data_IF_278993885066
#
_entry.id   IF_278993885066
#
_cell.length_a   1.000
_cell.length_b   1.000
_cell.length_c   1.000
_cell.angle_alpha   90.00
_cell.angle_beta   90.00
_cell.angle_gamma   90.00
#
_symmetry.space_group_name_H-M   'P 1'
#
loop_
_entity.id
_entity.type
_entity.pdbx_description
1 polymer ?
#
# COMPACT_ATOMS: atom_id res chain seq x y z
N UNK A 1 -4.04 -15.82 -6.98
CA UNK A 1 -3.02 -15.73 -7.10
C UNK A 1 -1.91 -15.31 -7.61
N UNK A 2 -1.55 -13.67 -8.60
CA UNK A 2 -0.83 -13.82 -9.50
C UNK A 2 0.70 -13.46 -9.36
N UNK A 3 1.63 -13.59 -9.80
CA UNK A 3 3.21 -13.61 -9.73
C UNK A 3 2.92 -12.40 -10.40
N UNK A 4 3.85 -11.40 -10.27
CA UNK A 4 4.25 -10.18 -11.01
C UNK A 4 5.43 -10.37 -11.34
N UNK A 5 5.83 -10.03 -12.33
CA UNK A 5 6.96 -10.24 -13.23
C UNK A 5 7.33 -9.19 -13.32
N UNK A 6 8.01 -7.81 -13.18
CA UNK A 6 8.61 -6.76 -13.84
C UNK A 6 9.96 -6.56 -13.65
N UNK A 7 10.95 -7.04 -14.83
CA UNK A 7 12.76 -6.97 -14.96
C UNK A 7 12.86 -5.28 -14.47
N UNK A 8 12.13 -4.31 -14.71
CA UNK A 8 12.63 -2.94 -14.61
C UNK A 8 12.69 -2.44 -13.50
N UNK A 9 11.20 -3.05 -12.85
CA UNK A 9 10.90 -2.67 -10.94
C UNK A 9 11.86 -3.46 -10.14
N UNK A 10 11.80 -4.85 -10.53
CA UNK A 10 13.13 -5.57 -9.84
C UNK A 10 14.56 -4.56 -10.05
N UNK A 11 15.30 -4.66 -10.56
CA UNK A 11 16.37 -3.93 -11.16
C UNK A 11 16.74 -3.25 -10.19
N UNK A 12 15.62 -1.60 -10.52
CA UNK A 12 15.41 -0.46 -9.17
C UNK A 12 15.37 -0.89 -8.22
N UNK A 13 14.97 -1.76 -7.76
CA UNK A 13 14.64 -2.13 -5.89
C UNK A 13 15.62 -2.88 -5.72
N UNK A 14 16.36 -3.86 -6.94
CA UNK A 14 17.56 -4.61 -6.01
C UNK A 14 19.01 -3.00 -5.77
N UNK A 15 19.21 -2.09 -6.91
CA UNK A 15 20.15 -1.35 -7.17
C UNK A 15 19.84 -0.19 -5.47
N UNK A 16 18.89 -0.25 -4.88
CA UNK A 16 18.22 0.50 -4.21
C UNK A 16 18.58 0.30 -2.72
N UNK A 17 18.14 -1.68 -2.62
CA UNK A 17 18.34 -2.28 -1.43
C UNK A 17 20.18 -2.15 -1.21
N UNK A 18 20.76 -2.51 -2.49
CA UNK A 18 22.20 -2.49 -1.71
C UNK A 18 22.48 -0.82 -1.13
N UNK A 19 22.12 0.10 -1.85
CA UNK A 19 22.60 1.44 -1.35
C UNK A 19 21.48 1.59 0.38
N UNK A 20 20.73 0.99 0.61
CA UNK A 20 20.01 0.70 1.78
C UNK A 20 20.90 -0.48 3.41
N UNK A 21 21.32 -1.45 2.26
CA UNK A 21 22.13 -2.34 3.11
C UNK A 21 23.41 -1.65 3.98
N UNK A 22 23.53 -0.53 3.41
CA UNK A 22 25.15 -0.21 3.78
C UNK A 22 24.86 1.33 4.90
N UNK A 23 23.35 1.20 5.38
CA UNK A 23 22.83 2.00 6.22
C UNK A 23 21.92 1.65 7.53
N UNK A 24 21.37 0.26 7.34
CA UNK A 24 20.82 -0.60 8.14
C UNK A 24 20.51 -2.13 7.84
N UNK A 25 20.45 -2.82 8.87
CA UNK A 25 20.51 -4.23 8.71
C UNK A 25 18.69 -4.83 8.90
N UNK A 26 17.99 -4.52 9.19
CA UNK A 26 16.27 -4.66 8.88
C UNK A 26 16.16 -3.36 7.72
N UNK A 27 16.17 -3.86 6.78
CA UNK A 27 15.93 -3.32 5.66
C UNK A 27 14.36 -3.55 4.79
N UNK A 28 14.29 -4.65 5.04
CA UNK A 28 13.18 -5.18 3.88
C UNK A 28 11.81 -6.06 5.00
N UNK A 29 10.82 -6.08 4.08
CA UNK A 29 9.40 -6.38 4.84
C UNK A 29 8.89 -7.03 3.59
N UNK A 30 8.08 -7.86 3.89
CA UNK A 30 6.99 -7.81 3.70
C UNK A 30 5.60 -7.75 3.85
N UNK A 31 4.65 -6.37 3.24
CA UNK A 31 3.57 -5.95 3.11
C UNK A 31 2.48 -6.02 2.63
N UNK A 32 1.41 -5.08 2.85
CA UNK A 32 0.10 -5.52 2.16
C UNK A 32 0.29 -3.82 1.76
N UNK A 33 -0.73 -3.96 0.30
CA UNK A 33 -1.54 -2.67 0.18
C UNK A 33 -2.74 -3.09 -0.45
N UNK A 34 -3.64 -2.43 -0.26
CA UNK A 34 -4.86 -2.62 -1.42
C UNK A 34 -5.02 -1.77 -2.90
N UNK A 35 -5.78 -2.59 -3.95
CA UNK A 35 -5.64 -2.26 -5.19
C UNK A 35 -6.31 -1.46 -5.52
N UNK A 36 -6.06 -0.60 -5.98
CA UNK A 36 -7.65 -0.16 -6.76
C UNK A 36 -7.39 -0.20 -8.44
N UNK A 37 -8.89 -0.91 -8.81
CA UNK A 37 -9.05 -1.82 -9.64
C UNK A 37 -8.45 -1.14 -11.36
N UNK A 38 -8.91 0.19 -10.99
CA UNK A 38 -8.48 0.52 -12.19
C UNK A 38 -7.37 1.02 -12.41
N UNK A 39 -6.69 0.92 -11.66
CA UNK A 39 -5.05 1.03 -11.78
C UNK A 39 -4.19 0.01 -11.39
N UNK A 40 -4.90 -1.31 -11.50
CA UNK A 40 -3.92 -2.64 -11.24
C UNK A 40 -3.12 -2.50 -12.15
N UNK A 41 -3.15 -2.58 -13.45
CA UNK A 41 -1.98 -2.68 -14.59
C UNK A 41 -0.81 -1.37 -14.57
N UNK A 42 -1.47 -0.41 -14.11
CA UNK A 42 -0.58 0.40 -14.21
C UNK A 42 0.64 0.70 -13.03
N UNK A 43 -0.03 -0.21 -11.74
CA UNK A 43 0.68 -0.25 -10.77
C UNK A 43 2.04 -1.88 -11.29
N UNK A 44 1.10 -2.20 -11.72
CA UNK A 44 2.16 -3.78 -11.88
C UNK A 44 3.02 -3.52 -13.02
N UNK A 45 2.97 -2.43 -14.34
CA UNK A 45 3.94 -1.97 -15.07
C UNK A 45 4.92 -0.70 -14.44
N UNK A 46 4.72 0.24 -13.90
CA UNK A 46 5.05 1.16 -12.99
C UNK A 46 5.71 1.44 -11.82
N UNK A 47 5.08 -0.09 -10.71
CA UNK A 47 4.72 0.63 -9.22
C UNK A 47 4.34 1.36 -8.93
N UNK A 48 4.21 1.60 -7.27
CA UNK A 48 4.07 2.47 -6.75
C UNK A 48 4.32 4.08 -6.90
N UNK A 49 3.69 4.83 -7.17
CA UNK A 49 4.14 6.26 -6.81
C UNK A 49 3.14 7.19 -5.85
N UNK A 50 3.67 9.05 -6.14
CA UNK A 50 3.01 9.90 -5.62
C UNK A 50 1.31 9.85 -5.69
N UNK A 51 0.90 9.94 -7.17
CA UNK A 51 -0.09 9.54 -7.75
C UNK A 51 -0.89 8.85 -7.55
N UNK A 52 -0.35 7.19 -7.36
CA UNK A 52 -1.03 6.42 -6.54
C UNK A 52 -1.58 6.61 -4.83
N UNK A 53 -1.12 7.87 -4.10
CA UNK A 53 -1.20 7.94 -2.90
C UNK A 53 -2.44 7.75 -2.51
N UNK A 54 -2.95 7.28 -1.16
CA UNK A 54 -4.03 7.12 -0.28
C UNK A 54 -5.41 8.14 -0.56
N UNK A 55 -4.38 9.11 -0.51
CA UNK A 55 -5.30 10.91 -0.32
C UNK A 55 -6.54 10.97 -2.06
N UNK A 56 -5.93 9.94 -2.93
CA UNK A 56 -6.76 9.77 -3.80
C UNK A 56 -8.19 9.34 -3.61
N UNK A 57 -8.37 8.78 -2.48
CA UNK A 57 -9.67 8.00 -2.40
C UNK A 57 -10.47 8.94 -1.57
N UNK A 58 -11.85 9.54 -2.50
CA UNK A 58 -12.45 10.98 -2.36
C UNK A 58 -13.22 10.53 -1.77
N UNK A 59 -12.61 9.93 -0.22
CA UNK A 59 -13.82 9.62 1.02
C UNK A 59 -13.32 10.61 1.96
N UNK A 60 -14.15 11.63 2.53
CA UNK A 60 -13.50 12.12 3.98
C UNK A 60 -13.23 11.42 5.36
N UNK A 61 -13.55 10.40 5.04
CA UNK A 61 -13.10 9.16 6.15
C UNK A 61 -12.05 8.22 5.37
N UNK A 62 -11.84 8.48 4.83
CA UNK A 62 -10.36 7.60 4.29
C UNK A 62 -9.04 8.48 4.41
N UNK A 63 -9.36 9.64 4.45
CA UNK A 63 -8.39 10.58 4.19
C UNK A 63 -7.78 10.72 5.42
N UNK A 64 -8.32 10.47 6.20
CA UNK A 64 -8.25 10.62 7.90
C UNK A 64 -7.61 9.19 8.19
N UNK A 65 -7.45 7.91 7.63
CA UNK A 65 -6.79 6.90 8.46
C UNK A 65 -5.09 6.73 7.28
N UNK A 66 -5.34 7.26 6.19
CA UNK A 66 -4.11 6.68 5.37
C UNK A 66 -3.54 8.21 5.17
N UNK A 67 -3.70 9.13 5.97
CA UNK A 67 -2.97 10.45 5.89
C UNK A 67 -2.22 10.86 7.19
N UNK A 68 -2.67 9.76 7.80
CA UNK A 68 -2.46 10.08 9.65
C UNK A 68 -0.95 9.79 9.89
N UNK A 69 -0.16 9.26 8.66
CA UNK A 69 1.72 9.10 9.06
C UNK A 69 1.91 9.62 7.88
N UNK A 70 1.69 10.61 6.89
CA UNK A 70 2.38 11.52 5.81
C UNK A 70 1.74 11.15 4.71
N UNK A 71 1.64 11.33 3.82
CA UNK A 71 1.25 11.57 2.58
C UNK A 71 1.58 10.99 1.49
N UNK A 72 2.41 9.88 1.72
CA UNK A 72 2.94 8.61 0.81
C UNK A 72 2.10 7.61 0.79
N UNK A 73 2.08 6.58 -0.03
CA UNK A 73 1.73 5.05 -0.12
C UNK A 73 1.71 4.11 1.04
N UNK A 74 0.81 4.45 1.75
CA UNK A 74 0.59 3.12 2.66
C UNK A 74 0.53 1.57 2.62
N UNK A 75 1.33 0.83 3.43
CA UNK A 75 1.70 -0.75 3.68
C UNK A 75 1.66 -1.22 4.58
N UNK A 76 1.20 -2.45 4.42
CA UNK A 76 0.46 -2.87 6.25
C UNK A 76 0.98 -4.20 6.53
N UNK A 77 1.52 -4.58 7.50
CA UNK A 77 1.77 -5.87 8.31
C UNK A 77 1.13 -6.74 7.87
N UNK A 78 -0.09 -6.34 8.26
CA UNK A 78 -1.00 -7.37 8.12
C UNK A 78 -2.27 -7.33 7.26
N UNK A 79 -2.41 -8.54 6.51
CA UNK A 79 -3.79 -8.29 5.38
C UNK A 79 -5.01 -8.05 5.68
N UNK A 80 -5.50 -8.48 6.77
CA UNK A 80 -6.52 -8.88 7.91
C UNK A 80 -7.14 -6.99 7.79
N UNK A 81 -6.14 -5.84 8.53
CA UNK A 81 -6.18 -4.55 8.91
C UNK A 81 -6.28 -3.44 7.40
N UNK A 82 -6.13 -4.29 6.38
CA UNK A 82 -6.61 -3.28 5.40
C UNK A 82 -7.98 -3.95 4.86
N UNK A 83 -8.35 -5.47 5.41
CA UNK A 83 -9.83 -5.27 4.65
C UNK A 83 -11.09 -4.62 5.37
N UNK A 84 -10.65 -4.51 7.06
CA UNK A 84 -11.39 -3.88 8.18
C UNK A 84 -11.51 -3.02 7.29
N UNK A 85 -10.93 -1.65 7.25
CA UNK A 85 -10.55 -0.82 6.54
C UNK A 85 -11.02 -0.37 5.28
N UNK A 86 -11.04 -1.44 4.29
CA UNK A 86 -11.42 -1.03 3.43
C UNK A 86 -13.16 -1.48 3.29
N UNK A 87 -13.65 -1.98 3.97
CA UNK A 87 -15.03 -2.86 4.55
C UNK A 87 -15.99 -1.16 5.32
N UNK A 88 -15.09 -0.73 6.09
CA UNK A 88 -15.91 0.27 7.07
C UNK A 88 -16.22 1.58 5.52
N UNK A 89 -14.84 1.98 4.99
CA UNK A 89 -15.46 2.64 3.67
C UNK A 89 -16.76 1.52 2.80
N UNK A 90 -16.58 0.47 2.12
CA UNK A 90 -17.33 0.06 1.85
C UNK A 90 -19.15 0.56 2.81
N UNK A 91 -19.21 0.36 3.79
CA UNK A 91 -19.88 0.93 4.66
C UNK A 91 -20.67 1.96 4.61
N UNK A 92 -19.73 2.87 4.68
CA UNK A 92 -20.07 4.05 4.93
C UNK A 92 -20.08 5.07 3.29
N UNK A 93 -20.09 4.28 2.25
CA UNK A 93 -20.80 5.21 0.84
C UNK A 93 -22.13 4.47 0.44
N UNK A 94 -23.12 4.58 0.54
CA UNK A 94 -24.13 4.23 -0.17
C UNK A 94 -23.94 4.91 -1.94
N UNK A 95 -22.56 5.02 -2.38
CA UNK A 95 -22.11 4.92 -3.45
C UNK A 95 -20.85 4.47 -3.55
N UNK A 96 -20.99 3.30 -3.92
CA UNK A 96 -20.19 2.56 -4.72
C UNK A 96 -20.17 3.01 -6.02
N UNK A 97 -19.29 3.79 -6.66
CA UNK A 97 -18.77 3.67 -8.38
C UNK A 97 -19.40 2.88 -8.80
N UNK A 98 -20.36 3.30 -9.45
CA UNK A 98 -21.74 2.08 -10.35
C UNK A 98 -20.65 0.82 -11.01
N UNK A 99 -20.04 1.68 -11.46
CA UNK A 99 -18.70 0.13 -12.54
C UNK A 99 -18.16 -0.79 -11.20
N UNK A 100 -18.20 -0.72 -10.11
CA UNK A 100 -18.04 -1.44 -9.54
C UNK A 100 -19.17 -2.56 -8.95
N UNK A 101 -20.25 -2.65 -9.25
CA UNK A 101 -21.36 -3.11 -9.44
C UNK A 101 -21.50 -4.11 -10.60
N UNK A 102 -21.32 -3.75 -11.48
CA UNK A 102 -21.38 -4.24 -12.77
C UNK A 102 -20.81 -5.48 -13.23
N UNK A 103 -19.66 -6.32 -11.84
CA UNK A 103 -19.61 -7.64 -11.76
C UNK A 103 -19.76 -8.19 -10.56
N UNK A 104 -20.73 -8.09 -9.94
CA UNK A 104 -21.07 -8.39 -8.67
C UNK A 104 -22.67 -9.42 -9.48
N UNK A 105 -22.73 -10.56 -8.98
CA UNK A 105 -23.60 -11.38 -8.47
C UNK A 105 -24.68 -11.07 -7.59
N UNK A 106 -25.58 -10.92 -7.07
CA UNK A 106 -26.26 -10.67 -6.16
C UNK A 106 -26.43 -11.66 -5.02
N UNK A 107 -25.59 -12.73 -5.04
CA UNK A 107 -25.37 -13.78 -4.35
C UNK A 107 -24.07 -13.70 -4.00
N UNK A 108 -23.08 -13.05 -4.06
CA UNK A 108 -21.68 -12.82 -4.05
C UNK A 108 -21.33 -11.38 -3.50
N UNK A 109 -20.28 -11.94 -2.20
CA UNK A 109 -19.95 -10.26 -1.62
C UNK A 109 -18.68 -9.82 -2.65
N UNK A 110 -18.07 -8.55 -2.56
CA UNK A 110 -17.47 -7.87 -3.55
C UNK A 110 -16.41 -8.43 -3.94
N UNK A 111 -15.70 -8.69 -4.85
CA UNK A 111 -14.12 -9.49 -5.21
C UNK A 111 -13.60 -8.10 -5.14
N UNK A 112 -12.18 -7.68 -4.52
CA UNK A 112 -11.31 -7.17 -3.66
C UNK A 112 -10.03 -7.79 -4.41
N UNK A 113 -9.04 -6.55 -4.49
CA UNK A 113 -7.53 -6.90 -4.90
C UNK A 113 -6.47 -6.49 -3.53
N UNK A 114 -5.81 -6.88 -3.46
CA UNK A 114 -4.58 -6.75 -2.41
C UNK A 114 -2.93 -6.80 -3.04
N UNK A 115 -2.17 -6.10 -3.18
CA UNK A 115 -0.90 -6.22 -3.42
C UNK A 115 -0.30 -6.69 -2.20
N UNK A 116 1.01 -7.75 -2.56
CA UNK A 116 1.94 -8.44 -1.88
C UNK A 116 3.18 -8.07 -2.45
N UNK A 117 3.88 -6.88 -1.42
CA UNK A 117 5.05 -5.95 -1.63
C UNK A 117 5.90 -6.48 -1.29
N UNK A 118 7.17 -6.86 -1.74
CA UNK A 118 8.67 -6.31 -1.09
C UNK A 118 8.86 -4.79 -0.37
N UNK A 119 8.86 -4.28 0.57
CA UNK A 119 9.09 -3.07 0.90
C UNK A 119 10.39 -2.72 1.81
N UNK A 120 11.36 -1.98 0.73
CA UNK A 120 12.36 -1.40 1.79
C UNK A 120 12.24 -0.54 2.65
N UNK A 121 12.05 -0.81 4.00
CA UNK A 121 11.63 -0.10 5.37
C UNK A 121 12.95 0.56 5.92
N UNK A 122 14.03 0.59 5.78
CA UNK A 122 15.03 1.13 6.40
C UNK A 122 14.80 1.73 7.65
N UNK A 123 15.62 2.78 7.87
CA UNK A 123 15.10 3.16 9.41
C UNK A 123 14.26 4.30 9.25
N UNK A 124 13.29 3.80 10.13
CA UNK A 124 11.94 4.81 10.35
C UNK A 124 11.99 5.81 11.52
N UNK A 125 11.28 6.11 11.15
CA UNK A 125 10.46 7.46 12.48
C UNK A 125 8.90 7.74 12.37
N UNK A 126 8.50 7.67 13.20
CA UNK A 126 7.10 8.36 13.51
C UNK A 126 6.58 9.31 12.22
N UNK A 127 5.60 8.79 12.21
CA UNK A 127 4.61 10.28 10.84
C UNK A 127 3.82 10.59 11.30
N UNK A 128 3.46 12.03 10.50
CA UNK A 128 2.30 13.02 10.83
C UNK A 128 1.96 13.26 10.00
N UNK A 129 0.57 13.88 9.73
CA UNK A 129 -0.07 14.18 8.70
C UNK A 129 0.72 15.48 7.72
N UNK A 130 1.58 16.05 8.14
CA UNK A 130 1.66 17.30 7.80
C UNK A 130 3.37 16.74 6.86
N UNK A 131 3.62 15.57 7.10
CA UNK A 131 4.53 14.92 6.30
C UNK A 131 4.58 14.57 4.82
N UNK A 132 5.10 15.40 4.16
CA UNK A 132 5.32 14.90 2.66
C UNK A 132 6.36 13.89 2.26
N UNK A 133 7.60 13.74 3.08
CA UNK A 133 8.84 12.81 3.15
C UNK A 133 9.13 12.54 4.35
N UNK A 134 9.96 11.78 4.63
CA UNK A 134 11.13 11.58 5.95
C UNK A 134 11.78 12.41 5.86
N UNK A 135 12.11 12.71 7.87
CA UNK A 135 13.16 13.97 8.03
C UNK A 135 14.17 13.29 7.34
N UNK A 136 15.54 14.19 7.45
CA UNK A 136 16.75 13.71 7.30
C UNK A 136 17.12 12.10 8.03
N UNK A 137 17.64 11.80 7.24
CA UNK A 137 18.35 10.15 7.88
C UNK A 137 17.67 8.71 8.73
N UNK A 138 16.24 9.41 7.83
CA UNK A 138 15.18 7.85 7.98
C UNK A 138 14.48 7.67 6.40
N UNK A 139 14.05 6.48 6.07
CA UNK A 139 13.58 6.29 4.38
C UNK A 139 12.35 5.84 4.57
N UNK A 140 11.45 5.68 5.66
CA UNK A 140 10.52 5.40 5.79
C UNK A 140 9.57 6.25 7.21
N UNK A 141 8.34 6.80 6.92
CA UNK A 141 7.26 6.67 8.40
C UNK A 141 6.67 5.52 8.41
N UNK A 142 6.15 5.88 10.29
CA UNK A 142 5.64 4.21 10.92
C UNK A 142 4.56 5.03 11.96
N UNK A 143 3.46 4.36 11.72
CA UNK A 143 2.36 4.48 13.05
C UNK A 143 2.61 4.77 14.30
N UNK A 144 3.78 3.63 14.50
CA UNK A 144 4.09 3.32 15.95
C UNK A 144 6.17 2.92 15.76
N UNK A 145 6.74 3.52 16.54
CA UNK A 145 8.27 3.16 16.52
C UNK A 145 8.53 1.81 17.21
N UNK A 146 7.69 1.51 18.17
CA UNK A 146 7.91 0.41 18.78
C UNK A 146 7.32 -0.96 18.26
N UNK A 147 6.23 -0.48 17.79
CA UNK A 147 5.97 -1.98 16.96
C UNK A 147 5.00 -1.42 15.72
N UNK A 148 5.77 -1.28 14.67
CA UNK A 148 4.96 -0.49 13.56
C UNK A 148 4.10 -1.41 12.53
N UNK A 149 2.82 -1.25 12.23
CA UNK A 149 1.72 -1.88 11.66
C UNK A 149 1.63 -1.18 10.19
N UNK A 150 2.04 0.07 10.33
CA UNK A 150 2.27 0.37 8.83
C UNK A 150 3.49 1.41 8.50
N UNK A 151 3.40 1.67 7.50
CA UNK A 151 4.86 1.66 6.78
C UNK A 151 4.89 2.84 5.59
N UNK A 152 5.26 4.24 5.25
CA UNK A 152 4.83 4.77 4.30
C UNK A 152 6.44 5.04 3.85
N UNK A 153 7.22 4.05 2.79
CA UNK A 153 8.13 4.60 2.19
C UNK A 153 8.37 6.04 1.86
N UNK A 154 9.85 6.57 1.49
CA UNK A 154 9.58 8.12 1.08
C UNK A 154 9.85 7.66 -0.54
N UNK A 155 10.34 6.69 -1.40
CA UNK A 155 10.57 6.52 -2.66
C UNK A 155 10.01 5.30 -3.43
N UNK A 156 9.87 5.23 -4.51
CA UNK A 156 8.63 4.70 -5.45
C UNK A 156 9.57 3.27 -5.83
N UNK A 157 11.31 3.34 -5.50
CA UNK A 157 11.49 2.54 -5.51
C UNK A 157 12.18 1.25 -4.67
N UNK A 158 11.25 1.84 -3.30
CA UNK A 158 11.82 0.90 -2.14
C UNK A 158 10.31 0.05 -2.12
N UNK A 159 9.57 -0.40 -3.02
CA UNK A 159 8.69 -1.11 -2.89
C UNK A 159 8.62 -2.18 -4.60
N UNK A 160 8.59 -3.47 -4.17
CA UNK A 160 8.54 -4.08 -5.29
C UNK A 160 7.43 -4.93 -5.68
N UNK A 161 6.49 -4.69 -5.80
CA UNK A 161 4.87 -5.34 -5.74
C UNK A 161 5.21 -7.50 -6.77
N UNK A 162 4.98 -8.10 -5.87
CA UNK A 162 5.36 -9.58 -6.46
C UNK A 162 4.06 -10.15 -6.48
N UNK A 163 2.92 -10.21 -5.81
CA UNK A 163 1.89 -10.57 -6.25
C UNK A 163 0.59 -9.70 -6.16
N UNK A 164 -0.02 -9.91 -6.82
CA UNK A 164 -1.70 -9.75 -6.73
C UNK A 164 -2.38 -10.73 -6.10
N UNK A 165 -3.16 -10.48 -5.13
CA UNK A 165 -4.06 -11.62 -4.48
C UNK A 165 -5.85 -11.00 -4.84
N UNK A 166 -6.69 -11.62 -5.87
CA UNK A 166 -8.06 -11.40 -5.83
C UNK A 166 -8.65 -12.42 -4.71
N UNK A 167 -9.47 -11.74 -4.24
CA UNK A 167 -10.58 -12.35 -2.98
C UNK A 167 -11.70 -11.73 -2.65
N UNK A 168 -12.24 -12.65 -2.32
CA UNK A 168 -14.01 -12.13 -1.67
C UNK A 168 -13.86 -10.93 -0.55
N UNK A 169 -14.70 -10.28 -0.22
CA UNK A 169 -14.35 -9.45 0.91
C UNK A 169 -15.03 -9.97 2.28
N UNK A 170 -15.53 -11.33 1.95
CA UNK A 170 -15.70 -12.25 3.61
C UNK A 170 -15.15 -13.07 3.48
N UNK A 171 -13.34 -12.99 2.89
CA UNK A 171 -12.72 -14.19 2.89
C UNK A 171 -11.60 -13.78 4.54
N UNK A 172 -11.49 -12.22 4.51
CA UNK A 172 -10.13 -11.62 5.78
C UNK A 172 -11.47 -10.82 6.87
#
# INVERSE_FOLDING_TARGET
>A
IHRIQNPRLFQQYVAYKEKLAARSQDTERILYRLAQVDLIDDMCANGFNESHNDSAYDLENFVLLVSAYGHGCHYYCKAKEINRTATLLAQSHQTIPIRLQQQQTPSKSPRRYLFVCKVLVGRYTRGDPSMKTCPPGYDSLVDNILSPEVFVPSHDTQVLPEYLIAYQSDIF
#
